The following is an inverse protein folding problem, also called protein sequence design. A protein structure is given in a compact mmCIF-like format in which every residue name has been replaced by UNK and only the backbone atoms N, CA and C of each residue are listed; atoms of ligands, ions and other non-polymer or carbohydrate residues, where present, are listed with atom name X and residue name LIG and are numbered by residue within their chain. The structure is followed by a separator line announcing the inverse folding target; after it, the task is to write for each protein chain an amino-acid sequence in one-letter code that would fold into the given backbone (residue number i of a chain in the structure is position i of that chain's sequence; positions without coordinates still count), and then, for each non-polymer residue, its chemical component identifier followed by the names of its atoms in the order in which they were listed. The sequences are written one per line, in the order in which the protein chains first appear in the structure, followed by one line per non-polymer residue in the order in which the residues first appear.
data_IF_969956543070
#
_entry.id   IF_969956543070
#
_cell.length_a   1.000
_cell.length_b   1.000
_cell.length_c   1.000
_cell.angle_alpha   90.00
_cell.angle_beta   90.00
_cell.angle_gamma   90.00
#
_symmetry.space_group_name_H-M   'P 1'
#
loop_
_entity.id
_entity.type
_entity.pdbx_description
1 polymer ?
#
# COMPACT_ATOMS: atom_id res chain seq x y z
N UNK A 1 4.60 3.30 15.78
CA UNK A 1 4.62 3.48 14.43
C UNK A 1 3.63 2.72 13.51
N UNK A 2 3.09 3.32 12.37
CA UNK A 2 1.94 2.17 11.76
C UNK A 2 3.12 2.10 9.80
N UNK A 3 3.39 0.93 9.76
CA UNK A 3 4.18 1.10 8.44
C UNK A 3 3.08 0.71 7.39
N UNK A 4 2.87 1.25 6.14
CA UNK A 4 1.77 1.15 5.19
C UNK A 4 2.25 1.12 3.58
N UNK A 5 2.04 -0.35 2.99
CA UNK A 5 2.64 -0.90 1.84
C UNK A 5 2.07 0.11 0.69
N UNK A 6 2.82 0.71 0.10
CA UNK A 6 2.22 1.05 -1.34
C UNK A 6 2.56 0.81 -2.71
N UNK A 7 2.24 1.03 -3.60
CA UNK A 7 2.09 0.69 -5.03
C UNK A 7 3.43 1.69 -5.66
N UNK A 8 4.32 1.84 -6.72
CA UNK A 8 5.08 3.15 -6.98
C UNK A 8 4.21 3.61 -8.51
N UNK A 9 3.61 2.33 -9.10
CA UNK A 9 3.43 2.11 -10.68
C UNK A 9 2.02 2.00 -10.75
N UNK A 10 1.20 1.76 -9.94
CA UNK A 10 -0.08 1.29 -9.87
C UNK A 10 -1.10 2.62 -10.48
N UNK A 11 -0.89 2.98 -11.67
CA UNK A 11 -2.04 4.37 -11.74
C UNK A 11 -3.00 4.09 -12.42
N UNK A 12 -4.14 4.37 -11.98
CA UNK A 12 -4.74 5.37 -11.01
C UNK A 12 -4.58 5.27 -9.03
N UNK A 13 -4.52 4.01 -8.89
CA UNK A 13 -4.71 3.64 -7.37
C UNK A 13 -3.83 3.85 -6.57
N UNK A 14 -2.11 3.82 -6.27
CA UNK A 14 -1.62 3.55 -5.82
C UNK A 14 -0.19 4.55 -6.51
N UNK A 15 0.58 5.14 -6.73
CA UNK A 15 1.33 5.57 -7.73
C UNK A 15 2.14 6.63 -7.33
N UNK A 16 3.55 7.13 -7.40
CA UNK A 16 4.00 8.40 -7.23
C UNK A 16 3.73 9.55 -8.20
N UNK A 17 2.99 10.64 -7.94
CA UNK A 17 2.79 11.55 -8.45
C UNK A 17 4.63 12.53 -8.71
N UNK A 18 4.40 13.27 -9.47
CA UNK A 18 5.15 14.19 -10.11
C UNK A 18 6.30 15.21 -9.07
N UNK A 19 5.69 14.69 -7.36
CA UNK A 19 5.94 15.47 -6.62
C UNK A 19 6.47 14.74 -5.67
N UNK A 20 6.70 12.89 -5.93
CA UNK A 20 7.57 11.58 -5.36
C UNK A 20 6.38 11.56 -3.96
N UNK A 21 4.79 12.21 -4.06
CA UNK A 21 4.37 11.58 -3.28
C UNK A 21 3.03 10.60 -3.40
N UNK A 22 3.00 9.78 -2.61
CA UNK A 22 2.23 8.24 -3.14
C UNK A 22 0.39 8.68 -3.25
N UNK A 23 -0.11 8.53 -4.26
CA UNK A 23 -1.54 9.52 -4.06
C UNK A 23 -2.15 8.40 -5.18
N UNK A 24 -2.95 8.19 -5.08
CA UNK A 24 -4.29 7.44 -5.91
C UNK A 24 -5.55 6.50 -5.15
N UNK A 25 -6.47 6.60 -5.78
CA UNK A 25 -8.05 5.95 -5.25
C UNK A 25 -7.92 5.14 -3.98
N UNK A 26 -6.57 3.74 -4.40
CA UNK A 26 -6.26 2.63 -3.09
C UNK A 26 -5.86 3.98 -2.24
N UNK A 27 -4.88 4.79 -2.05
CA UNK A 27 -3.74 5.47 -1.16
C UNK A 27 -4.70 6.23 -0.74
N UNK A 28 -6.25 7.26 -0.82
CA UNK A 28 -6.53 7.91 -0.11
C UNK A 28 -7.45 6.80 0.57
N UNK A 29 -7.86 5.29 0.58
CA UNK A 29 -8.23 4.29 1.95
C UNK A 29 -7.19 4.09 2.84
N UNK A 30 -6.40 3.73 2.54
CA UNK A 30 -5.28 4.08 3.05
C UNK A 30 -5.07 5.01 3.89
N UNK A 31 -5.17 6.23 3.75
CA UNK A 31 -5.10 7.52 4.27
C UNK A 31 -6.14 7.78 5.37
N UNK A 32 -7.28 6.94 5.32
CA UNK A 32 -8.26 7.45 5.78
C UNK A 32 -8.29 6.01 7.06
N UNK A 33 -7.63 4.95 6.55
CA UNK A 33 -7.60 3.73 7.36
C UNK A 33 -6.26 4.27 8.59
N UNK A 34 -5.29 4.68 8.35
CA UNK A 34 -4.44 5.77 8.78
C UNK A 34 -5.42 6.37 10.04
N UNK A 35 -5.68 7.65 9.53
CA UNK A 35 -6.66 8.71 10.44
C UNK A 35 -7.52 8.36 10.96
N UNK A 36 -8.31 7.04 11.06
CA UNK A 36 -9.40 6.15 11.90
C UNK A 36 -8.50 5.58 13.28
N UNK A 37 -7.07 5.05 12.72
CA UNK A 37 -6.20 4.33 13.68
C UNK A 37 -6.00 5.15 14.88
N UNK A 38 -5.07 6.67 14.31
CA UNK A 38 -4.58 7.70 14.66
C UNK A 38 -5.89 8.41 16.42
N UNK A 39 -7.17 8.17 15.55
CA UNK A 39 -8.18 8.56 16.40
C UNK A 39 -9.01 7.55 17.57
N UNK A 40 -8.56 6.33 17.12
CA UNK A 40 -9.02 4.82 17.95
C UNK A 40 -7.74 4.96 18.73
N UNK A 41 -6.58 4.98 18.47
CA UNK A 41 -5.84 4.94 19.59
C UNK A 41 -5.11 5.95 20.69
N UNK A 42 -6.13 7.14 20.25
CA UNK A 42 -6.23 9.01 20.55
C UNK A 42 -4.33 9.00 20.51
N UNK A 43 -4.25 9.13 19.31
CA UNK A 43 -2.66 9.37 19.74
C UNK A 43 -2.19 9.76 17.47
N UNK A 44 -2.57 11.39 17.67
CA UNK A 44 -2.43 12.20 16.99
C UNK A 44 -0.94 12.05 15.70
N UNK A 45 0.51 11.86 16.77
CA UNK A 45 1.67 12.02 16.29
C UNK A 45 2.09 10.26 16.06
N UNK A 46 0.98 9.72 15.97
CA UNK A 46 1.57 8.18 15.42
C UNK A 46 2.02 7.96 14.40
N UNK A 47 3.12 7.92 14.18
CA UNK A 47 4.12 8.36 13.13
C UNK A 47 3.77 7.06 11.85
N UNK A 48 3.72 7.65 10.79
CA UNK A 48 3.21 6.37 9.63
C UNK A 48 4.41 6.00 8.68
N UNK A 49 5.10 5.24 8.43
CA UNK A 49 5.84 4.60 7.61
C UNK A 49 5.73 4.64 6.01
N UNK A 50 5.73 5.22 5.05
CA UNK A 50 5.63 4.60 3.36
C UNK A 50 6.44 3.40 3.30
N UNK A 51 5.94 2.20 2.96
CA UNK A 51 7.17 1.31 2.39
C UNK A 51 6.38 1.21 0.96
N UNK A 52 7.28 1.16 -0.12
CA UNK A 52 7.23 0.41 -1.51
C UNK A 52 6.75 -0.69 -1.48
N UNK A 53 6.13 -1.48 -1.79
CA UNK A 53 5.57 -3.36 -2.23
C UNK A 53 5.51 -3.40 -4.06
N UNK A 54 5.83 -4.89 -4.42
CA UNK A 54 5.58 -5.10 -5.81
C UNK A 54 4.04 -6.12 -5.27
N UNK A 55 3.76 -6.35 -6.28
CA UNK A 55 2.88 -7.85 -6.42
C UNK A 55 3.41 -9.40 -6.51
N UNK A 56 4.97 -9.32 -6.25
CA UNK A 56 5.09 -10.45 -5.87
C UNK A 56 5.84 -10.69 -4.53
N UNK A 57 6.46 -8.93 -3.88
CA UNK A 57 6.73 -9.93 -2.70
C UNK A 57 5.86 -9.28 -1.22
N UNK A 58 4.87 -8.72 -1.77
CA UNK A 58 3.58 -7.99 -0.58
C UNK A 58 3.07 -8.97 0.51
N UNK A 59 3.33 -10.56 -0.41
CA UNK A 59 2.86 -11.56 1.03
C UNK A 59 3.76 -12.01 1.69
N UNK A 60 4.87 -12.44 1.39
CA UNK A 60 5.99 -12.52 2.30
C UNK A 60 6.24 -11.05 3.17
N UNK A 61 6.27 -10.18 2.54
CA UNK A 61 6.76 -8.82 3.49
C UNK A 61 5.41 -8.73 4.50
N UNK A 62 4.32 -8.87 4.07
CA UNK A 62 3.12 -9.20 5.11
C UNK A 62 3.21 -9.27 6.32
N UNK A 63 3.88 -11.06 6.19
CA UNK A 63 3.82 -12.31 6.73
C UNK A 63 5.16 -12.40 7.28
N UNK A 64 5.66 -10.98 7.12
CA UNK A 64 6.98 -10.75 8.31
C UNK A 64 7.01 -9.99 8.81
N UNK A 65 5.81 -8.91 8.73
CA UNK A 65 5.45 -7.89 9.76
C UNK A 65 6.37 -6.31 9.16
N UNK A 66 7.24 -6.25 7.83
CA UNK A 66 8.12 -5.16 7.14
C UNK A 66 6.67 -4.37 7.33
N UNK A 67 5.39 -4.40 6.58
CA UNK A 67 4.11 -3.57 6.60
C UNK A 67 3.22 -4.23 7.61
N UNK A 68 1.95 -2.92 8.12
CA UNK A 68 0.97 -3.41 8.70
C UNK A 68 -0.44 -4.12 7.63
N UNK A 69 -0.14 -2.69 6.57
CA UNK A 69 -1.63 -3.39 5.49
C UNK A 69 -1.29 -2.76 4.15
N UNK A 70 -2.15 -3.22 3.53
CA UNK A 70 -1.81 -2.36 1.80
C UNK A 70 -3.34 -2.46 1.34
N UNK A 71 -3.70 -1.24 0.59
CA UNK A 71 -5.08 -1.59 0.05
C UNK A 71 -5.15 -1.92 -1.79
N UNK A 72 -5.93 -2.80 -2.11
CA UNK A 72 -5.25 -4.08 -2.86
C UNK A 72 -6.01 -3.38 -4.28
N UNK A 73 -6.78 -2.32 -4.48
CA UNK A 73 -7.50 -2.48 -5.39
C UNK A 73 -6.86 -1.88 -6.87
N UNK A 74 -5.72 -2.17 -7.02
CA UNK A 74 -4.93 -2.95 -8.12
C UNK A 74 -5.04 -4.17 -9.19
N UNK A 75 -5.58 -4.50 -10.58
CA UNK A 75 -5.97 -5.40 -10.90
C UNK A 75 -4.65 -6.05 -11.56
N UNK A 76 -3.49 -5.63 -11.37
CA UNK A 76 -1.68 -5.58 -11.75
C UNK A 76 -1.83 -7.11 -11.98
N UNK A 77 -2.02 -7.74 -10.78
CA UNK A 77 -1.51 -9.33 -10.72
C UNK A 77 -2.24 -10.19 -11.78
N UNK A 78 -3.78 -10.25 -12.17
CA UNK A 78 -4.37 -10.96 -13.15
C UNK A 78 -3.86 -10.49 -14.43
N UNK A 79 -3.50 -9.74 -14.81
CA UNK A 79 -2.44 -9.20 -16.30
C UNK A 79 -1.64 -9.92 -16.40
N UNK A 80 -0.14 -9.52 -14.74
CA UNK A 80 0.65 -10.68 -15.11
C UNK A 80 0.18 -12.24 -15.41
N UNK A 81 -0.59 -12.90 -14.10
CA UNK A 81 -0.38 -14.13 -14.50
C UNK A 81 -1.34 -14.58 -15.60
N UNK A 82 -1.77 -14.04 -16.55
CA UNK A 82 -2.23 -13.90 -17.85
C UNK A 82 -1.38 -14.04 -18.99
N UNK A 83 -0.44 -13.64 -18.95
CA UNK A 83 1.19 -13.86 -19.27
C UNK A 83 1.90 -14.64 -19.23
N UNK A 84 1.79 -15.50 -18.37
CA UNK A 84 2.61 -16.69 -18.28
C UNK A 84 3.08 -16.55 -16.84
N UNK A 85 2.96 -17.94 -16.18
CA UNK A 85 3.85 -17.95 -15.19
C UNK A 85 2.43 -18.75 -13.98
N UNK A 86 3.22 -20.01 -13.27
CA UNK A 86 2.64 -20.72 -12.34
C UNK A 86 2.57 -20.36 -11.13
N UNK A 87 1.41 -20.48 -10.42
CA UNK A 87 1.31 -20.08 -8.67
C UNK A 87 2.71 -20.01 -8.26
#
# INVERSE_FOLDING_TARGET
MIAVGHRESSVPFSYYDNQQKVVGYSQDYSNAIVAAIKAKLNKPDLQVKMLPITSQNRIPLLQNGTYDFVVWLDHQQRRASAAGGVF
#
